data_IF_875096542665
#
_entry.id   IF_875096542665
#
_cell.length_a   1.000
_cell.length_b   1.000
_cell.length_c   1.000
_cell.angle_alpha   90.00
_cell.angle_beta   90.00
_cell.angle_gamma   90.00
#
_symmetry.space_group_name_H-M   'P 1'
#
loop_
_entity.id
_entity.type
_entity.pdbx_description
1 polymer ?
#
# COMPACT_ATOMS: atom_id res chain seq x y z
N UNK A 1 6.44 1.92 0.74
CA UNK A 1 5.84 0.31 0.80
C UNK A 1 5.10 0.16 2.39
N UNK A 2 4.41 -0.76 1.99
CA UNK A 2 3.71 -1.04 3.58
C UNK A 2 4.19 -1.70 4.01
N UNK A 3 4.62 -2.95 5.24
CA UNK A 3 5.23 -3.33 6.48
C UNK A 3 4.23 -4.19 7.00
N UNK A 4 3.06 -5.03 6.49
CA UNK A 4 1.82 -5.50 7.55
C UNK A 4 2.41 -6.57 8.31
N UNK A 5 3.86 -7.37 8.27
CA UNK A 5 4.12 -7.84 9.56
C UNK A 5 4.93 -6.62 10.64
N UNK A 6 4.41 -5.89 10.55
CA UNK A 6 4.60 -5.11 12.01
C UNK A 6 3.03 -4.82 12.47
N UNK A 7 2.64 -4.22 13.42
CA UNK A 7 1.05 -4.31 14.13
C UNK A 7 0.82 -2.79 13.69
N UNK A 8 -0.35 -2.47 13.84
CA UNK A 8 -0.82 -1.45 13.22
C UNK A 8 -0.90 -0.27 14.25
N UNK A 9 -0.19 -0.17 15.27
CA UNK A 9 0.10 0.72 16.20
C UNK A 9 1.47 1.28 15.64
N UNK A 10 2.09 0.38 15.49
CA UNK A 10 3.99 1.05 14.61
C UNK A 10 3.72 1.98 13.27
N UNK A 11 4.63 2.80 13.05
CA UNK A 11 4.88 3.60 11.96
C UNK A 11 5.33 2.48 10.65
N UNK A 12 4.23 1.58 10.03
CA UNK A 12 4.43 0.73 8.89
C UNK A 12 4.75 1.44 7.21
N UNK A 13 4.41 2.15 7.13
CA UNK A 13 4.01 2.81 5.66
C UNK A 13 5.54 3.89 5.64
N UNK A 14 6.39 3.58 4.36
CA UNK A 14 7.50 4.24 3.93
C UNK A 14 7.05 4.60 2.44
N UNK A 15 7.09 6.26 2.25
CA UNK A 15 6.94 6.23 1.17
C UNK A 15 8.26 7.32 0.83
N UNK A 16 9.60 6.67 -0.35
CA UNK A 16 10.58 7.71 -0.61
C UNK A 16 10.32 7.80 -2.29
N UNK A 17 11.41 9.01 -2.34
CA UNK A 17 11.90 9.77 -3.60
C UNK A 17 13.20 9.30 -3.76
N UNK A 18 13.01 8.10 -4.68
CA UNK A 18 14.15 7.47 -5.31
C UNK A 18 14.97 8.46 -6.12
N UNK A 19 14.47 8.95 -6.83
CA UNK A 19 15.43 9.97 -7.33
C UNK A 19 16.08 10.94 -6.29
N UNK A 20 15.72 11.52 -5.13
CA UNK A 20 16.19 12.09 -4.57
C UNK A 20 16.78 11.69 -3.38
N UNK A 21 16.52 10.04 -3.58
CA UNK A 21 17.11 9.41 -2.17
C UNK A 21 16.64 9.73 -0.93
N UNK A 22 15.64 10.27 -0.90
CA UNK A 22 14.58 11.16 0.47
C UNK A 22 13.29 9.99 1.24
N UNK A 23 13.46 10.02 2.47
CA UNK A 23 12.19 9.49 3.10
C UNK A 23 11.39 10.39 2.77
N UNK A 24 10.08 10.49 2.48
CA UNK A 24 8.84 11.76 2.32
C UNK A 24 7.86 11.38 3.52
N UNK A 25 7.82 10.06 3.94
CA UNK A 25 6.58 9.89 5.04
C UNK A 25 7.44 8.64 5.60
N UNK A 26 6.51 8.75 6.70
CA UNK A 26 6.80 7.41 7.48
C UNK A 26 5.62 7.14 8.55
N UNK A 27 4.97 6.72 8.52
CA UNK A 27 3.07 6.81 8.74
C UNK A 27 2.32 5.33 9.21
N UNK A 28 1.20 5.89 10.46
CA UNK A 28 0.88 4.83 10.74
C UNK A 28 -0.51 4.60 8.96
N UNK A 29 -0.89 3.45 9.59
CA UNK A 29 -1.68 2.83 8.06
C UNK A 29 -2.20 1.67 8.81
N UNK A 30 -3.67 1.79 8.45
CA UNK A 30 -4.67 0.62 8.61
C UNK A 30 -4.79 -0.46 7.63
N UNK A 31 -5.11 -1.29 7.81
CA UNK A 31 -5.48 -2.55 6.91
C UNK A 31 -6.85 -3.01 7.01
N UNK A 32 -7.64 -4.06 5.95
CA UNK A 32 -8.73 -4.36 6.15
C UNK A 32 -8.90 -4.99 7.17
N UNK A 33 -10.42 -5.29 7.55
CA UNK A 33 -10.84 -5.47 8.85
C UNK A 33 -10.42 -6.83 8.95
N UNK A 34 -10.82 -8.45 7.69
CA UNK A 34 -10.44 -9.19 7.82
C UNK A 34 -9.05 -9.76 8.10
N UNK A 35 -8.42 -9.19 7.55
CA UNK A 35 -6.49 -9.30 7.84
C UNK A 35 -6.50 -9.40 9.50
N UNK A 36 -7.71 -8.91 10.18
CA UNK A 36 -6.55 -9.32 12.11
C UNK A 36 -7.12 -7.71 12.77
N UNK A 37 -6.21 -8.16 13.96
CA UNK A 37 -6.75 -6.90 14.99
C UNK A 37 -5.36 -5.77 15.14
N UNK A 38 -4.64 -6.31 15.76
CA UNK A 38 -3.54 -5.07 16.00
C UNK A 38 -1.98 -5.63 14.74
N UNK A 39 -2.52 -6.75 14.55
CA UNK A 39 -1.68 -7.83 13.19
C UNK A 39 -2.39 -7.97 12.14
N UNK A 40 -2.30 -7.81 11.33
CA UNK A 40 -2.28 -7.98 10.00
C UNK A 40 -1.78 -9.77 9.87
N UNK A 41 -2.70 -10.93 9.63
CA UNK A 41 -2.23 -12.02 9.84
C UNK A 41 -3.35 -12.79 8.40
N UNK A 42 -3.85 -12.21 8.08
CA UNK A 42 -4.59 -12.69 6.78
C UNK A 42 -5.08 -11.66 5.78
N UNK A 43 -4.83 -12.69 4.44
CA UNK A 43 -4.64 -11.57 3.57
C UNK A 43 -5.59 -11.98 1.90
N UNK A 44 -6.03 -11.41 1.15
CA UNK A 44 -6.89 -11.97 0.32
C UNK A 44 -7.12 -11.24 -0.85
N UNK A 45 -7.40 -11.52 -2.16
CA UNK A 45 -7.61 -11.08 -3.70
C UNK A 45 -9.19 -11.44 -3.62
N UNK A 46 -9.76 -11.91 -3.14
CA UNK A 46 -11.23 -11.74 -3.14
C UNK A 46 -12.08 -10.71 -3.46
N UNK A 47 -13.29 -10.71 -4.15
CA UNK A 47 -14.15 -9.59 -4.27
C UNK A 47 -14.81 -9.64 -2.58
N UNK A 48 -15.30 -8.59 -1.97
CA UNK A 48 -16.04 -8.73 -0.61
C UNK A 48 -15.15 -9.41 0.45
N UNK A 49 -13.87 -9.55 0.31
CA UNK A 49 -13.36 -10.58 1.34
C UNK A 49 -12.52 -9.29 2.49
N UNK A 50 -12.97 -7.94 2.49
CA UNK A 50 -12.54 -7.09 3.52
C UNK A 50 -11.15 -7.43 3.93
N UNK A 51 -10.67 -8.07 3.38
CA UNK A 51 -9.01 -8.11 4.04
C UNK A 51 -8.04 -7.33 2.35
N UNK A 52 -6.61 -7.32 3.68
CA UNK A 52 -6.03 -6.56 2.35
C UNK A 52 -5.17 -7.53 1.29
N UNK A 53 -5.12 -6.90 0.46
CA UNK A 53 -4.06 -7.91 -0.66
C UNK A 53 -2.29 -7.52 -0.40
N UNK A 54 -1.73 -8.40 -0.56
CA UNK A 54 -0.33 -8.46 -0.77
C UNK A 54 0.47 -7.93 -2.03
N UNK A 55 1.43 -7.81 -2.18
CA UNK A 55 1.96 -7.60 -3.64
C UNK A 55 2.31 -6.12 -4.23
N UNK A 56 2.86 -6.25 -5.26
CA UNK A 56 3.55 -5.00 -5.99
C UNK A 56 2.08 -4.23 -6.88
N UNK A 57 1.45 -2.81 -6.22
CA UNK A 57 0.72 -2.10 -6.73
C UNK A 57 1.00 -0.92 -7.90
N UNK A 58 0.76 -0.64 -8.89
CA UNK A 58 0.69 0.44 -9.78
C UNK A 58 -0.15 1.64 -9.22
N UNK A 59 0.16 2.68 -8.71
CA UNK A 59 -1.00 4.14 -8.71
C UNK A 59 -1.58 4.62 -9.52
N UNK A 60 -2.48 5.30 -9.54
CA UNK A 60 -3.41 5.69 -10.60
C UNK A 60 -3.75 7.05 -10.63
N UNK A 61 -5.05 7.51 -11.11
CA UNK A 61 -5.50 8.75 -10.55
C UNK A 61 -5.91 9.24 -9.41
N UNK A 62 -6.11 10.00 -8.92
CA UNK A 62 -6.68 10.87 -7.66
C UNK A 62 -7.79 10.98 -8.13
N UNK A 63 -8.92 10.75 -6.99
CA UNK A 63 -10.29 11.05 -7.37
C UNK A 63 -10.86 11.42 -5.89
N UNK A 64 -12.02 12.10 -5.75
CA UNK A 64 -13.16 12.62 -4.63
C UNK A 64 -14.22 11.63 -4.40
N UNK A 65 -14.27 10.58 -3.54
CA UNK A 65 -15.75 9.69 -3.65
C UNK A 65 -15.99 9.80 -2.02
N UNK A 66 -16.61 8.68 -1.45
CA UNK A 66 -16.67 8.03 -0.33
C UNK A 66 -15.72 8.69 0.79
N UNK A 67 -14.54 7.99 0.74
CA UNK A 67 -13.50 8.42 1.38
C UNK A 67 -12.82 10.21 1.36
N UNK A 68 -13.86 10.50 0.86
CA UNK A 68 -12.55 12.03 0.46
C UNK A 68 -11.93 11.89 -0.68
N UNK A 69 -10.91 12.16 -0.77
CA UNK A 69 -9.22 12.47 -1.53
C UNK A 69 -8.71 11.24 -1.45
N UNK A 70 -8.93 10.46 -2.62
CA UNK A 70 -8.32 9.35 -2.69
C UNK A 70 -6.94 8.62 -3.96
N UNK A 71 -6.64 7.69 -3.76
CA UNK A 71 -6.00 7.58 -5.29
C UNK A 71 -6.12 5.84 -5.54
N UNK A 72 -6.97 5.50 -6.57
CA UNK A 72 -6.79 4.74 -7.19
C UNK A 72 -5.37 3.78 -7.77
N UNK A 73 -5.30 2.47 -7.25
CA UNK A 73 -4.47 1.49 -7.43
C UNK A 73 -5.32 0.20 -8.22
N UNK A 74 -4.11 -0.09 -8.84
CA UNK A 74 -4.34 -1.41 -9.96
C UNK A 74 -2.85 -2.37 -9.16
N UNK A 75 -3.48 -3.70 -9.23
CA UNK A 75 -2.21 -4.64 -8.73
C UNK A 75 -1.67 -4.89 -9.70
N UNK A 76 -0.93 -5.38 -9.66
CA UNK A 76 0.59 -6.73 -10.19
C UNK A 76 0.68 -7.40 -10.29
N UNK A 77 0.49 -8.17 -9.30
CA UNK A 77 0.97 -9.94 -8.92
C UNK A 77 -0.62 -10.40 -8.98
N UNK A 78 -0.35 -11.59 -10.21
CA UNK A 78 -1.54 -12.32 -10.51
C UNK A 78 -1.60 -13.28 -8.83
N UNK A 79 -2.94 -13.22 -9.29
CA UNK A 79 -3.66 -14.04 -8.10
C UNK A 79 -3.18 -13.84 -6.56
N UNK A 80 -2.86 -12.48 -6.12
CA UNK A 80 -2.47 -12.07 -4.67
C UNK A 80 -2.94 -10.46 -4.93
N UNK A 81 -3.11 -9.50 -6.28
CA UNK A 81 -3.74 -7.85 -6.03
C UNK A 81 -4.59 -8.02 -7.53
N UNK A 82 -4.31 -8.78 -8.55
CA UNK A 82 -4.83 -8.38 -9.58
C UNK A 82 -6.30 -7.91 -9.76
N UNK A 83 -6.98 -8.75 -8.35
CA UNK A 83 -8.63 -7.53 -8.83
C UNK A 83 -8.25 -6.30 -7.66
N UNK A 84 -7.58 -6.15 -7.32
CA UNK A 84 -7.23 -4.81 -6.29
C UNK A 84 -8.52 -3.49 -7.40
N UNK A 85 -8.16 -3.34 -8.42
CA UNK A 85 -8.47 -2.23 -9.33
C UNK A 85 -10.61 -2.76 -9.26
N UNK A 86 -11.13 -3.92 -9.30
CA UNK A 86 -12.47 -3.96 -9.11
C UNK A 86 -12.67 -4.12 -8.15
N UNK A 87 -11.88 -4.70 -6.94
CA UNK A 87 -12.37 -4.38 -5.63
C UNK A 87 -12.28 -3.01 -5.26
N UNK A 88 -12.24 -2.06 -5.71
CA UNK A 88 -11.90 -0.38 -5.35
C UNK A 88 -10.97 -0.23 -3.96
N UNK A 89 -10.19 -0.86 -4.20
CA UNK A 89 -8.90 -0.81 -2.83
C UNK A 89 -7.70 0.36 -3.82
N UNK A 90 -8.24 1.34 -2.61
CA UNK A 90 -7.50 2.75 -2.87
C UNK A 90 -6.66 3.11 -1.64
N UNK A 91 -5.72 3.97 -1.79
CA UNK A 91 -5.26 5.19 -0.44
C UNK A 91 -6.35 6.01 -0.44
N UNK A 92 -6.26 6.27 0.85
CA UNK A 92 -7.58 7.53 1.21
C UNK A 92 -7.27 7.69 2.43
N UNK A 93 -7.77 9.14 3.04
CA UNK A 93 -7.39 9.56 4.23
C UNK A 93 -8.67 9.07 5.76
N UNK A 94 -8.40 8.36 6.68
CA UNK A 94 -9.39 7.77 7.31
C UNK A 94 -9.30 8.67 9.16
N UNK A 95 -10.54 8.79 9.87
CA UNK A 95 -10.31 9.44 11.19
C UNK A 95 -9.88 8.47 12.42
N UNK A 96 -10.54 7.02 11.50
CA UNK A 96 -10.15 5.85 12.38
C UNK A 96 -8.17 5.16 12.72
N UNK A 97 -7.66 6.29 11.52
CA UNK A 97 -5.94 6.05 11.93
C UNK A 97 -6.00 7.21 12.65
N UNK A 98 -5.19 6.75 14.27
CA UNK A 98 -5.24 8.05 15.37
C UNK A 98 -4.38 7.34 16.20
N UNK A 99 -2.85 7.79 16.35
CA UNK A 99 -2.05 7.82 17.67
C UNK A 99 -2.92 7.54 18.96
N UNK A 100 -3.99 8.53 18.93
CA UNK A 100 -4.83 8.12 20.30
C UNK A 100 -5.64 6.91 19.98
N UNK A 101 -6.16 6.51 19.37
CA UNK A 101 -6.84 5.24 19.13
C UNK A 101 -6.02 4.05 19.28
N UNK A 102 -5.16 4.23 18.95
CA UNK A 102 -3.37 3.31 18.74
C UNK A 102 -2.90 2.72 20.22
N UNK A 103 -2.79 4.06 20.93
CA UNK A 103 -2.66 3.98 22.09
C UNK A 103 -4.34 3.43 23.60
N UNK A 104 -5.15 3.77 23.10
CA UNK A 104 -6.67 3.58 24.27
C UNK A 104 -6.90 2.14 23.98
N UNK A 105 -6.83 1.82 22.65
CA UNK A 105 -7.50 0.12 22.01
C UNK A 105 -6.71 -0.37 21.64
N UNK A 106 -5.28 -0.20 21.87
CA UNK A 106 -4.04 -1.38 21.30
C UNK A 106 -4.22 -1.65 20.27
N UNK A 107 -4.38 -0.54 18.55
CA UNK A 107 -4.75 -0.33 17.91
C UNK A 107 -5.17 0.05 16.75
N UNK A 108 -4.96 0.83 15.48
CA UNK A 108 -5.81 1.66 14.91
C UNK A 108 -7.55 1.02 14.40
N UNK A 109 -8.40 1.63 13.97
CA UNK A 109 -9.18 1.47 13.00
C UNK A 109 -8.85 0.51 12.20
N UNK A 110 -9.81 0.00 11.51
CA UNK A 110 -9.80 -1.46 10.27
C UNK A 110 -10.32 -0.91 9.01
N UNK A 111 -9.89 -0.74 7.67
CA UNK A 111 -10.54 -0.59 6.50
C UNK A 111 -12.06 -1.69 5.81
N UNK A 112 -12.37 -1.57 4.68
CA UNK A 112 -12.54 -2.91 4.07
C UNK A 112 -11.56 -3.34 3.28
N UNK A 113 -10.25 -3.23 3.26
CA UNK A 113 -8.91 -3.83 2.09
C UNK A 113 -7.80 -2.85 2.03
N UNK A 114 -8.53 -1.57 1.70
CA UNK A 114 -8.05 -0.22 1.60
C UNK A 114 -7.29 0.17 2.64
N UNK A 115 -5.87 0.09 1.83
CA UNK A 115 -4.49 1.50 3.24
C UNK A 115 -5.12 2.60 3.36
N UNK A 116 -5.77 3.17 4.54
CA UNK A 116 -5.78 3.78 4.99
C UNK A 116 -4.50 4.71 6.02
N UNK A 117 -4.25 5.60 5.72
CA UNK A 117 -3.92 6.65 6.89
C UNK A 117 -4.32 7.67 7.57
N UNK A 118 -3.51 9.19 8.31
CA UNK A 118 -4.37 9.91 8.81
C UNK A 118 -4.85 10.81 7.79
N UNK A 119 -5.60 11.96 8.27
CA UNK A 119 -6.38 12.88 7.21
C UNK A 119 -5.61 14.00 7.33
N UNK A 120 -4.81 14.07 7.85
CA UNK A 120 -3.93 15.30 7.73
C UNK A 120 -2.39 14.71 7.50
N UNK A 121 -2.42 13.77 6.79
CA UNK A 121 -1.21 13.41 5.76
C UNK A 121 -1.94 13.43 4.14
N UNK A 122 -3.18 12.83 4.63
CA UNK A 122 -3.41 11.68 3.23
C UNK A 122 -3.31 13.01 1.67
N UNK A 123 -3.62 13.75 1.93
CA UNK A 123 -3.35 14.80 0.43
C UNK A 123 -2.21 14.63 0.00
N UNK A 124 -1.49 15.29 1.10
CA UNK A 124 0.31 15.30 0.31
C UNK A 124 0.98 14.03 0.10
N UNK A 125 0.24 12.75 0.79
CA UNK A 125 0.93 11.70 0.76
C UNK A 125 0.39 10.97 -0.40
N UNK A 126 -1.12 11.17 -1.06
CA UNK A 126 -1.58 10.85 -2.44
C UNK A 126 -0.71 11.80 -3.41
N UNK A 127 -0.58 12.57 -3.46
CA UNK A 127 -0.10 13.73 -4.43
C UNK A 127 1.37 13.35 -4.67
N UNK A 128 2.45 12.86 -3.93
CA UNK A 128 3.58 12.28 -3.99
C UNK A 128 3.37 11.16 -4.42
N UNK A 129 1.96 10.18 -4.63
CA UNK A 129 2.44 8.81 -4.82
C UNK A 129 1.50 8.83 -6.17
N UNK A 130 0.89 9.47 -6.65
CA UNK A 130 0.01 10.14 -8.23
C UNK A 130 0.83 9.35 -9.32
N UNK A 131 -0.05 9.29 -10.51
CA UNK A 131 0.24 9.02 -11.61
C UNK A 131 1.35 8.11 -12.23
N UNK A 132 1.04 6.49 -11.57
CA UNK A 132 2.02 5.44 -12.14
C UNK A 132 3.04 4.88 -11.16
N UNK A 133 2.84 6.41 -9.83
CA UNK A 133 4.15 5.24 -8.85
C UNK A 133 4.12 3.79 -7.94
N UNK A 134 4.72 3.35 -7.75
CA UNK A 134 4.57 2.04 -7.46
C UNK A 134 4.49 1.82 -5.38
N UNK A 135 3.43 0.77 -5.34
CA UNK A 135 3.48 0.55 -3.75
C UNK A 135 3.78 -0.98 -3.55
N UNK A 136 4.66 -1.25 -2.92
CA UNK A 136 4.85 -2.78 -2.19
C UNK A 136 4.01 -2.83 -0.79
N UNK A 137 2.97 -3.59 -0.63
CA UNK A 137 2.18 -4.09 0.29
C UNK A 137 2.86 -5.70 0.54
N UNK A 138 3.81 -5.37 1.83
CA UNK A 138 4.53 -6.72 2.19
C UNK A 138 4.33 -7.39 3.55
N UNK A 139 4.11 -8.77 3.45
CA UNK A 139 3.88 -9.70 4.36
C UNK A 139 4.79 -10.82 4.13
N UNK A 140 5.37 -11.73 4.84
CA UNK A 140 6.74 -12.66 4.98
C UNK A 140 5.43 -13.88 4.47
N UNK A 141 4.57 -14.02 3.33
CA UNK A 141 3.46 -14.88 2.88
C UNK A 141 4.33 -15.72 2.13
N UNK A 142 4.68 -17.03 2.28
CA UNK A 142 5.81 -17.46 1.63
C UNK A 142 5.21 -18.42 0.32
N UNK A 143 3.83 -18.37 -0.08
CA UNK A 143 3.23 -18.57 -1.14
C UNK A 143 3.79 -17.28 -2.25
N UNK A 144 3.03 -16.18 -1.68
CA UNK A 144 3.83 -14.84 -2.41
C UNK A 144 4.69 -14.99 -2.84
N UNK A 145 5.74 -14.99 -2.02
CA UNK A 145 7.50 -14.69 -1.83
C UNK A 145 8.11 -15.70 -3.00
N UNK A 146 7.55 -17.28 -2.92
CA UNK A 146 8.10 -17.67 -3.99
C UNK A 146 7.63 -17.59 -5.33
N UNK A 147 6.38 -17.72 -5.80
CA UNK A 147 5.31 -16.98 -7.03
C UNK A 147 5.85 -16.11 -7.55
N UNK A 148 6.05 -14.73 -6.84
CA UNK A 148 6.51 -13.21 -7.40
C UNK A 148 6.89 -13.19 -8.36
N UNK A 149 7.23 -12.99 -9.29
CA UNK A 149 7.99 -12.67 -10.45
C UNK A 149 8.53 -11.11 -10.25
N UNK A 150 8.02 -10.28 -8.97
CA UNK A 150 9.08 -9.20 -8.79
C UNK A 150 9.69 -9.43 -7.65
N UNK A 151 9.78 -10.16 -6.86
CA UNK A 151 10.76 -10.90 -6.39
C UNK A 151 12.02 -11.66 -6.56
N UNK A 152 11.50 -12.59 -7.19
CA UNK A 152 12.52 -13.52 -7.75
C UNK A 152 12.61 -13.31 -9.37
N UNK A 153 12.76 -11.65 -9.39
CA UNK A 153 13.31 -11.09 -10.50
C UNK A 153 14.99 -11.63 -11.05
N UNK A 154 15.25 -12.02 -12.69
CA UNK A 154 16.77 -12.31 -12.90
C UNK A 154 17.23 -10.86 -13.65
N UNK A 155 18.31 -10.67 -13.32
CA UNK A 155 19.05 -9.52 -14.30
C UNK A 155 18.79 -8.95 -14.93
N UNK A 156 17.84 -9.74 -16.05
CA UNK A 156 17.61 -8.42 -16.96
C UNK A 156 15.99 -8.18 -16.75
N UNK A 157 15.43 -8.33 -15.59
CA UNK A 157 14.09 -7.55 -15.60
C UNK A 157 14.38 -6.59 -14.48
N UNK A 158 15.72 -5.89 -14.31
CA UNK A 158 15.86 -5.11 -13.06
C UNK A 158 15.43 -3.65 -13.82
N UNK A 159 15.29 -2.73 -13.04
CA UNK A 159 14.88 -1.47 -13.98
C UNK A 159 16.38 -0.83 -14.23
N UNK A 160 16.76 -0.66 -15.30
CA UNK A 160 17.74 0.43 -15.60
C UNK A 160 17.86 1.37 -15.39
N UNK A 161 18.99 2.13 -14.70
CA UNK A 161 19.33 3.19 -14.10
C UNK A 161 19.79 4.14 -15.14
N UNK A 162 19.57 3.54 -16.10
CA UNK A 162 20.36 4.18 -17.59
C UNK A 162 19.79 5.79 -17.53
N UNK A 163 19.91 6.46 -17.65
CA UNK A 163 19.93 7.91 -17.87
C UNK A 163 20.02 7.80 -19.41
N UNK A 164 18.23 8.24 -19.95
CA UNK A 164 18.70 8.39 -21.50
C UNK A 164 19.62 9.86 -21.99
N UNK A 165 20.78 9.01 -22.49
CA UNK A 165 21.53 10.25 -23.53
C UNK A 165 20.71 9.66 -25.00
N UNK A 166 19.89 10.61 -25.24
CA UNK A 166 19.70 10.86 -26.92
C UNK A 166 20.94 11.10 -27.56
N UNK A 167 21.17 10.47 -28.16
CA UNK A 167 22.41 10.78 -29.45
C UNK A 167 21.80 11.79 -30.37
N UNK A 168 21.73 12.93 -30.68
CA UNK A 168 21.93 13.42 -31.92
C UNK A 168 23.05 13.28 -32.67
#
# INVERSE_FOLDING_TARGET
>A
MIDYSLPSTEQRLWVFDLKRRKLLFHELVAHGRNSGENMATLFSNLNESHATSLGLFRTQESYRGQNGYSLRMEGLEPGFNDNAYDRAIVIHGAPYVSPVLARANGRIGRSLGCPAVRPAIAHRLIDSMKDGQLLFSYYPDQRWLKSSSYINCGSDTVASNEKSTSRQ
#
